data_IF_639341829240
#
_entry.id   IF_639341829240
#
_cell.length_a   1.000
_cell.length_b   1.000
_cell.length_c   1.000
_cell.angle_alpha   90.00
_cell.angle_beta   90.00
_cell.angle_gamma   90.00
#
_symmetry.space_group_name_H-M   'P 1'
#
loop_
_entity.id
_entity.type
_entity.pdbx_description
1 polymer ?
#
# COMPACT_ATOMS: atom_id res chain seq x y z
N UNK A 1 36.52 27.83 -17.87
CA UNK A 1 36.42 26.84 -16.74
C UNK A 1 35.06 26.71 -16.42
N UNK A 2 34.76 25.10 -16.18
CA UNK A 2 33.48 24.80 -16.04
C UNK A 2 33.89 24.09 -14.17
N UNK A 3 32.89 24.88 -13.84
CA UNK A 3 32.75 24.63 -12.09
C UNK A 3 32.37 23.03 -11.61
N UNK A 4 32.58 22.03 -12.19
CA UNK A 4 32.23 20.69 -11.66
C UNK A 4 31.95 20.72 -10.24
N UNK A 5 30.96 20.65 -9.69
CA UNK A 5 30.66 21.21 -8.37
C UNK A 5 30.36 19.91 -8.14
N UNK A 6 31.49 18.80 -7.54
CA UNK A 6 31.23 17.45 -6.96
C UNK A 6 30.14 17.52 -6.24
N UNK A 7 29.15 16.80 -6.83
CA UNK A 7 28.05 16.54 -5.86
C UNK A 7 28.35 15.58 -5.17
N UNK A 8 28.50 16.01 -3.34
CA UNK A 8 28.95 15.02 -2.56
C UNK A 8 27.42 13.78 -2.78
N UNK A 9 28.41 12.14 -2.62
CA UNK A 9 27.49 11.25 -2.21
C UNK A 9 26.46 11.66 -1.12
N UNK A 10 25.43 11.41 -1.81
CA UNK A 10 24.45 11.57 -0.51
C UNK A 10 24.56 10.72 0.51
N UNK A 11 24.51 11.45 1.34
CA UNK A 11 24.74 10.66 2.86
C UNK A 11 23.96 9.28 3.32
N UNK A 12 23.87 8.56 4.29
CA UNK A 12 23.35 7.27 4.44
C UNK A 12 22.31 7.82 5.09
N UNK A 13 22.54 9.09 5.88
CA UNK A 13 21.20 9.67 6.71
C UNK A 13 19.81 10.62 5.72
N UNK A 14 20.86 10.47 4.61
CA UNK A 14 19.26 11.18 3.66
C UNK A 14 18.51 10.09 3.22
N UNK A 15 19.29 8.98 2.73
CA UNK A 15 18.54 7.55 2.43
C UNK A 15 17.78 7.24 3.90
N UNK A 16 18.11 7.18 4.50
CA UNK A 16 17.32 6.51 6.17
C UNK A 16 16.13 7.65 6.21
N UNK A 17 16.39 8.81 5.96
CA UNK A 17 15.14 9.95 6.38
C UNK A 17 14.35 10.15 4.80
N UNK A 18 14.44 9.62 3.78
CA UNK A 18 13.40 9.32 2.69
C UNK A 18 12.93 8.06 2.72
N UNK A 19 13.77 6.60 3.00
CA UNK A 19 12.93 5.62 3.47
C UNK A 19 11.75 5.95 4.86
N UNK A 20 12.44 6.56 5.83
CA UNK A 20 11.25 6.67 6.84
C UNK A 20 9.87 7.47 6.83
N UNK A 21 10.37 8.47 5.39
CA UNK A 21 9.34 9.35 5.21
C UNK A 21 8.02 8.31 4.31
N UNK A 22 8.92 7.66 3.27
CA UNK A 22 7.99 6.86 2.39
C UNK A 22 7.22 5.46 3.45
N UNK A 23 7.86 5.01 3.99
CA UNK A 23 7.12 4.14 4.88
C UNK A 23 5.73 4.74 6.43
N UNK A 24 5.79 6.10 6.53
CA UNK A 24 5.40 6.32 7.46
C UNK A 24 3.99 6.09 7.30
N UNK A 25 3.41 6.03 6.08
CA UNK A 25 2.06 6.37 5.61
C UNK A 25 1.97 4.57 5.50
N UNK A 26 2.64 3.30 5.54
CA UNK A 26 1.82 2.22 5.17
C UNK A 26 2.23 1.65 6.55
N UNK A 27 3.05 1.95 7.57
CA UNK A 27 2.87 2.25 9.29
C UNK A 27 1.98 2.83 9.55
N UNK A 28 1.80 3.74 9.43
CA UNK A 28 0.11 4.47 9.71
C UNK A 28 -1.07 3.67 9.05
N UNK A 29 -1.29 3.04 7.56
CA UNK A 29 -2.05 2.61 7.87
C UNK A 29 -2.65 1.20 8.37
N UNK A 30 -1.22 0.06 8.94
CA UNK A 30 -1.83 -0.85 9.07
C UNK A 30 -1.24 -1.24 11.06
N UNK A 31 -0.71 -0.23 11.56
CA UNK A 31 -0.25 0.06 13.28
C UNK A 31 -1.77 -0.83 13.77
N UNK A 32 -3.12 -0.13 13.40
CA UNK A 32 -4.46 -0.06 13.83
C UNK A 32 -5.54 -1.22 13.78
N UNK A 33 -4.70 -2.24 12.64
CA UNK A 33 -5.21 -3.44 12.33
C UNK A 33 -5.72 -4.39 13.24
N UNK A 34 -4.78 -4.66 14.19
CA UNK A 34 -5.27 -5.45 15.52
C UNK A 34 -5.86 -5.02 16.59
N UNK A 35 -6.30 -3.52 16.74
CA UNK A 35 -7.18 -3.33 17.42
C UNK A 35 -8.52 -2.97 16.75
N UNK A 36 -9.00 -3.20 15.59
CA UNK A 36 -10.02 -3.27 14.50
C UNK A 36 -10.97 -3.81 15.18
N UNK A 37 -10.70 -5.52 15.76
CA UNK A 37 -11.78 -6.37 16.41
C UNK A 37 -12.21 -6.12 17.52
N UNK A 38 -12.19 -4.87 18.44
CA UNK A 38 -12.28 -4.62 19.59
C UNK A 38 -13.58 -3.27 19.52
N UNK A 39 -12.98 -2.22 18.03
CA UNK A 39 -13.32 -1.21 18.10
C UNK A 39 -15.53 -1.21 17.46
N UNK A 40 -15.52 -2.75 17.49
CA UNK A 40 -17.42 -2.80 17.08
C UNK A 40 -17.79 -3.05 18.01
N UNK A 41 -17.46 -3.85 19.22
CA UNK A 41 -17.83 -3.72 21.18
C UNK A 41 -18.08 -2.37 21.41
N UNK A 42 -16.81 -1.32 21.30
CA UNK A 42 -16.27 -0.44 21.94
C UNK A 42 -17.25 1.00 21.79
N UNK A 43 -17.19 0.67 20.35
CA UNK A 43 -18.15 2.01 19.77
C UNK A 43 -19.89 1.23 19.51
N UNK A 44 -20.46 0.41 20.18
CA UNK A 44 -21.85 -0.29 19.74
C UNK A 44 -21.81 -0.05 18.26
N UNK A 45 -20.79 -0.08 17.08
CA UNK A 45 -21.22 -0.60 15.86
C UNK A 45 -20.67 -1.74 14.90
N UNK A 46 -21.34 -1.85 13.53
CA UNK A 46 -20.87 -3.16 12.99
C UNK A 46 -19.51 -2.91 12.59
N UNK A 47 -19.71 -4.51 12.33
CA UNK A 47 -17.99 -4.96 11.73
C UNK A 47 -17.81 -4.03 10.05
N UNK A 48 -18.85 -3.57 9.48
CA UNK A 48 -18.45 -2.95 8.38
C UNK A 48 -18.49 -1.73 8.03
N UNK A 49 -19.11 -0.95 9.52
CA UNK A 49 -18.53 0.79 9.97
C UNK A 49 -17.47 0.53 10.31
N UNK A 50 -16.82 -0.38 11.16
CA UNK A 50 -15.18 -0.08 11.43
C UNK A 50 -14.36 -0.54 10.37
N UNK A 51 -14.83 -1.14 9.31
CA UNK A 51 -13.66 -1.33 8.33
C UNK A 51 -13.62 -0.08 7.51
N UNK A 52 -14.83 0.63 7.44
CA UNK A 52 -14.49 2.12 7.03
C UNK A 52 -13.63 2.84 7.42
N UNK A 53 -13.06 2.47 8.54
CA UNK A 53 -11.96 3.73 9.03
C UNK A 53 -10.91 3.27 8.54
N UNK A 54 -10.40 1.85 7.93
CA UNK A 54 -9.14 1.20 7.05
C UNK A 54 -9.91 2.11 5.46
N UNK A 55 -10.77 2.04 5.01
CA UNK A 55 -11.33 2.75 3.62
C UNK A 55 -10.50 3.51 3.44
N UNK A 56 -11.56 4.30 4.20
CA UNK A 56 -11.27 5.56 4.64
C UNK A 56 -9.67 6.38 4.52
N UNK A 57 -8.94 5.51 5.22
CA UNK A 57 -7.73 5.92 5.56
C UNK A 57 -6.86 5.77 3.62
N UNK A 58 -7.49 4.35 3.13
CA UNK A 58 -6.70 4.37 1.82
C UNK A 58 -7.29 5.04 0.91
N UNK A 59 -8.55 5.47 1.06
CA UNK A 59 -9.11 6.46 0.06
C UNK A 59 -8.11 7.35 0.17
N UNK A 60 -8.33 8.53 1.09
CA UNK A 60 -8.34 9.27 1.09
C UNK A 60 -6.05 9.34 0.68
N UNK A 61 -5.65 8.51 1.21
CA UNK A 61 -3.74 8.12 0.34
C UNK A 61 -3.65 7.85 -0.78
N UNK A 62 -4.68 7.03 -1.42
CA UNK A 62 -5.19 7.10 -2.75
C UNK A 62 -5.57 8.65 -3.74
N UNK A 63 -5.71 9.00 -3.06
CA UNK A 63 -6.39 10.21 -4.09
C UNK A 63 -5.39 11.79 -3.69
N UNK A 64 -5.04 11.25 -2.87
CA UNK A 64 -3.69 12.84 -2.21
C UNK A 64 -2.54 12.63 -2.90
N UNK A 65 -2.11 11.39 -3.23
CA UNK A 65 -1.57 10.52 -4.18
C UNK A 65 -1.28 11.54 -5.37
N UNK A 66 -2.35 11.81 -6.11
CA UNK A 66 -2.65 12.67 -7.33
C UNK A 66 -2.51 13.91 -6.99
N UNK A 67 -2.33 14.44 -5.98
CA UNK A 67 -2.68 15.97 -5.61
C UNK A 67 -1.01 16.09 -5.30
N UNK A 68 -0.44 15.73 -4.75
CA UNK A 68 0.57 15.75 -4.31
C UNK A 68 1.88 16.11 -4.75
N UNK A 69 1.63 15.47 -6.35
CA UNK A 69 2.61 15.32 -7.42
C UNK A 69 2.88 16.70 -8.15
N UNK A 70 1.75 16.90 -8.45
CA UNK A 70 2.05 18.69 -9.37
C UNK A 70 2.14 19.65 -8.02
N UNK A 71 1.69 18.80 -6.89
CA UNK A 71 1.95 20.16 -6.16
C UNK A 71 3.37 20.62 -5.40
N UNK A 72 4.03 19.25 -4.89
CA UNK A 72 5.26 19.22 -4.89
C UNK A 72 6.21 19.76 -5.98
N UNK A 73 5.60 20.10 -7.13
CA UNK A 73 6.73 20.54 -8.36
C UNK A 73 6.85 22.05 -8.35
N UNK A 74 5.49 22.27 -7.84
CA UNK A 74 5.31 23.96 -7.41
C UNK A 74 5.74 24.57 -6.38
N UNK A 75 5.23 23.78 -5.46
CA UNK A 75 5.41 24.55 -3.68
C UNK A 75 6.78 24.02 -3.37
N UNK A 76 7.77 22.92 -4.33
CA UNK A 76 8.57 22.48 -3.51
C UNK A 76 8.70 21.13 -2.78
N UNK A 77 9.73 20.22 -3.06
CA UNK A 77 9.49 18.85 -2.21
C UNK A 77 9.03 19.11 -0.64
N UNK A 78 10.26 19.72 -0.45
CA UNK A 78 10.50 19.55 1.11
C UNK A 78 8.99 20.20 1.77
N UNK A 79 8.46 21.36 1.36
CA UNK A 79 6.98 21.99 1.81
C UNK A 79 5.93 21.44 1.57
N UNK A 80 5.49 20.46 0.82
CA UNK A 80 4.58 20.06 0.54
C UNK A 80 4.80 18.36 1.43
N UNK A 81 5.86 17.86 1.68
CA UNK A 81 6.23 16.66 2.41
C UNK A 81 6.15 17.25 4.37
N UNK A 82 6.09 18.44 4.18
CA UNK A 82 5.90 19.00 5.91
C UNK A 82 4.61 19.62 6.33
N UNK A 83 3.39 20.38 5.30
CA UNK A 83 2.16 19.89 5.43
C UNK A 83 1.55 18.30 5.47
N UNK A 84 2.12 17.43 4.71
CA UNK A 84 1.68 16.31 4.55
C UNK A 84 1.96 15.50 6.11
N UNK A 85 2.81 15.84 6.24
CA UNK A 85 3.26 15.13 8.01
C UNK A 85 2.30 15.86 8.96
N UNK A 86 2.14 17.35 9.28
CA UNK A 86 1.49 18.07 9.80
C UNK A 86 -0.08 17.38 10.06
N UNK A 87 -0.60 17.86 9.01
CA UNK A 87 -2.13 16.74 8.63
C UNK A 87 -1.99 15.68 9.12
N UNK A 88 -0.80 14.72 9.07
CA UNK A 88 -0.82 13.28 9.37
C UNK A 88 -0.87 13.47 10.62
N UNK A 89 0.16 14.00 11.22
CA UNK A 89 0.05 14.04 13.06
C UNK A 89 -1.10 14.12 13.49
N UNK A 90 -2.06 15.81 12.56
CA UNK A 90 -3.16 15.95 13.35
C UNK A 90 -4.45 15.01 13.27
N UNK A 91 -4.17 14.01 11.95
CA UNK A 91 -5.33 13.08 11.80
C UNK A 91 -4.64 12.01 12.95
N UNK A 92 -3.49 11.64 13.56
CA UNK A 92 -3.36 10.59 14.23
C UNK A 92 -3.87 11.13 15.43
N UNK A 93 -3.63 12.30 15.90
CA UNK A 93 -3.86 13.15 17.39
C UNK A 93 -5.50 12.71 17.70
N UNK A 94 -6.38 13.36 16.86
CA UNK A 94 -7.77 13.59 16.39
C UNK A 94 -8.28 11.57 16.23
N UNK A 95 -7.35 10.75 16.00
CA UNK A 95 -8.01 9.12 15.79
C UNK A 95 -7.41 8.75 17.34
N UNK A 96 -6.48 9.09 18.16
CA UNK A 96 -6.08 9.32 19.49
C UNK A 96 -7.26 9.06 20.49
N UNK A 97 -7.71 10.52 20.33
CA UNK A 97 -8.68 11.19 21.20
C UNK A 97 -10.07 11.18 20.57
N UNK A 98 -10.55 9.89 19.31
CA UNK A 98 -11.75 9.94 19.04
C UNK A 98 -12.99 9.21 19.82
N UNK A 99 -14.45 10.05 20.03
CA UNK A 99 -14.90 9.69 21.18
C UNK A 99 -15.99 8.61 20.23
N UNK A 100 -15.91 8.42 18.99
CA UNK A 100 -16.51 7.83 18.89
C UNK A 100 -16.28 7.26 16.96
N UNK A 101 -16.83 6.58 16.34
CA UNK A 101 -16.14 6.02 15.37
C UNK A 101 -16.27 6.80 14.19
N UNK A 102 -17.37 7.60 14.18
CA UNK A 102 -17.29 8.22 12.58
C UNK A 102 -16.26 9.13 12.88
N UNK A 103 -15.94 10.12 14.08
CA UNK A 103 -14.96 10.84 14.21
C UNK A 103 -13.72 9.86 13.87
N UNK A 104 -13.18 8.55 14.64
CA UNK A 104 -12.39 8.29 14.34
C UNK A 104 -12.25 7.56 12.33
N UNK A 105 -13.06 7.51 11.81
CA UNK A 105 -13.11 7.26 10.49
C UNK A 105 -12.91 8.72 9.71
N UNK A 106 -13.31 9.65 10.57
CA UNK A 106 -12.81 11.38 10.00
C UNK A 106 -11.18 11.60 9.97
N UNK A 107 -10.68 11.26 11.13
CA UNK A 107 -9.35 11.20 11.55
C UNK A 107 -8.64 10.62 10.89
N UNK A 108 -8.88 8.91 10.36
CA UNK A 108 -8.21 8.47 9.29
C UNK A 108 -8.05 9.02 8.08
N UNK A 109 -9.18 9.20 7.63
CA UNK A 109 -9.26 10.43 6.23
C UNK A 109 -8.06 11.46 6.51
N UNK A 110 -8.06 12.03 7.26
CA UNK A 110 -7.30 13.16 7.12
C UNK A 110 -5.60 13.15 7.64
N UNK A 111 -5.36 11.37 8.01
CA UNK A 111 -3.89 10.86 8.25
C UNK A 111 -3.86 10.50 6.72
N UNK A 112 -4.36 9.76 6.30
CA UNK A 112 -4.21 8.89 5.25
C UNK A 112 -4.13 10.19 4.13
N UNK A 113 -4.60 11.27 4.20
CA UNK A 113 -4.70 12.45 3.38
C UNK A 113 -3.25 13.20 3.43
N UNK A 114 -3.04 12.88 4.38
CA UNK A 114 -1.61 13.71 5.62
C UNK A 114 -0.50 12.86 5.35
N UNK A 115 -0.62 11.32 4.95
CA UNK A 115 0.33 10.37 4.65
C UNK A 115 0.80 10.11 3.66
N UNK A 116 0.19 10.43 2.79
CA UNK A 116 -0.05 10.26 0.70
C UNK A 116 1.35 10.89 0.58
N UNK A 117 1.71 12.17 1.30
CA UNK A 117 3.27 12.87 1.41
C UNK A 117 4.19 12.52 0.92
N UNK A 118 4.63 11.37 1.80
CA UNK A 118 5.62 10.86 2.10
C UNK A 118 6.02 10.23 0.92
N UNK A 119 5.28 9.17 0.70
CA UNK A 119 5.38 7.77 -0.58
C UNK A 119 5.85 9.21 -2.01
N UNK A 120 5.08 10.30 -2.30
CA UNK A 120 4.98 10.76 -3.54
C UNK A 120 6.31 11.25 -3.75
N UNK A 121 6.60 12.49 -2.49
CA UNK A 121 7.28 13.38 -2.37
C UNK A 121 8.61 12.76 -1.86
N UNK A 122 8.62 10.90 -1.51
CA UNK A 122 10.11 10.59 -1.28
C UNK A 122 10.58 9.93 -2.29
N UNK A 123 9.83 9.57 -3.28
CA UNK A 123 9.99 8.70 -4.46
C UNK A 123 10.32 9.64 -5.73
N UNK A 124 10.04 11.22 -5.54
CA UNK A 124 10.67 12.29 -6.40
C UNK A 124 11.56 12.52 -6.17
N UNK A 125 11.72 12.54 -4.64
CA UNK A 125 13.07 12.95 -4.05
C UNK A 125 14.17 12.28 -4.32
N UNK A 126 13.79 11.08 -4.47
CA UNK A 126 15.08 9.99 -4.76
C UNK A 126 15.26 10.09 -6.01
N UNK A 127 14.31 10.33 -7.31
CA UNK A 127 14.57 10.42 -8.79
C UNK A 127 15.14 12.02 -8.84
N UNK A 128 15.32 12.94 -7.88
CA UNK A 128 15.74 14.08 -8.52
C UNK A 128 17.37 14.17 -7.85
N UNK A 129 17.78 13.48 -6.69
CA UNK A 129 18.92 13.23 -5.97
C UNK A 129 19.77 12.61 -6.66
N UNK A 130 19.25 11.17 -6.88
CA UNK A 130 20.15 10.17 -7.09
C UNK A 130 19.99 10.04 -8.64
N UNK A 131 21.44 9.08 -9.54
CA UNK A 131 21.49 8.88 -10.58
C UNK A 131 21.88 7.58 -10.92
N UNK A 132 21.71 7.35 -11.98
CA UNK A 132 22.25 6.02 -12.39
C UNK A 132 22.05 4.61 -11.38
N UNK A 133 23.43 4.05 -11.17
CA UNK A 133 23.32 2.75 -10.39
C UNK A 133 22.62 3.05 -8.93
N UNK A 134 23.10 3.96 -8.57
CA UNK A 134 22.60 4.55 -6.82
C UNK A 134 21.40 4.56 -6.82
N UNK A 135 20.33 5.23 -7.79
CA UNK A 135 18.94 5.68 -8.05
C UNK A 135 18.69 4.36 -7.73
N UNK A 136 18.40 3.32 -8.58
CA UNK A 136 18.40 2.36 -8.54
C UNK A 136 18.44 1.21 -7.39
N UNK A 137 19.60 1.01 -6.60
CA UNK A 137 19.65 0.66 -5.56
C UNK A 137 18.84 1.69 -4.29
N UNK A 138 18.51 2.19 -4.31
CA UNK A 138 17.72 3.32 -3.45
C UNK A 138 16.58 2.88 -3.41
N UNK A 139 15.91 2.78 -4.48
CA UNK A 139 14.51 2.10 -5.05
C UNK A 139 14.55 0.83 -4.84
N UNK A 140 15.33 -0.37 -4.65
CA UNK A 140 15.25 -1.02 -4.51
C UNK A 140 15.29 -1.36 -2.91
N UNK A 141 15.63 -0.38 -2.14
CA UNK A 141 15.94 -0.49 -0.39
C UNK A 141 14.28 0.26 -0.28
N UNK A 142 13.75 0.77 -0.65
CA UNK A 142 12.22 1.33 -1.08
C UNK A 142 11.49 0.24 -1.03
N UNK A 143 11.43 -0.70 -1.93
CA UNK A 143 10.89 -2.36 -2.47
C UNK A 143 10.40 -2.88 -1.37
N UNK A 144 11.83 -3.36 -0.67
CA UNK A 144 11.89 -4.46 0.18
C UNK A 144 11.74 -3.37 1.68
N UNK A 145 11.61 -1.99 2.25
CA UNK A 145 11.15 -1.69 3.37
C UNK A 145 9.49 -1.50 3.24
N UNK A 146 9.09 -0.97 1.97
CA UNK A 146 7.50 -1.58 1.66
C UNK A 146 6.93 -2.29 1.86
N UNK A 147 7.24 -4.02 1.99
CA UNK A 147 7.17 -5.07 1.89
C UNK A 147 7.33 -5.37 3.38
N UNK A 148 8.34 -4.65 4.37
CA UNK A 148 8.59 -4.84 5.81
C UNK A 148 7.49 -3.95 6.40
N UNK A 149 6.98 -3.20 5.70
CA UNK A 149 6.12 -2.25 7.12
C UNK A 149 4.67 -2.52 7.10
N UNK A 150 3.99 -3.34 6.90
CA UNK A 150 3.05 -3.84 7.22
C UNK A 150 3.05 -4.75 7.98
N UNK A 151 3.38 -5.78 7.86
CA UNK A 151 4.07 -6.62 9.51
C UNK A 151 4.54 -6.22 10.36
N UNK A 152 5.85 -5.14 10.41
CA UNK A 152 6.33 -4.75 11.12
C UNK A 152 4.92 -3.88 12.28
N UNK A 153 4.48 -3.04 11.58
CA UNK A 153 3.79 -1.97 11.75
C UNK A 153 2.15 -2.79 12.62
N UNK A 154 2.05 -3.78 12.25
CA UNK A 154 0.88 -4.80 12.57
C UNK A 154 1.19 -5.79 13.89
N UNK A 155 2.69 -6.05 14.48
CA UNK A 155 3.70 -6.51 15.39
C UNK A 155 3.71 -5.54 16.37
N UNK A 156 4.16 -4.51 15.76
CA UNK A 156 4.30 -2.89 17.13
C UNK A 156 2.70 -2.40 17.56
N UNK A 157 2.01 -2.69 16.97
CA UNK A 157 0.17 -1.98 17.24
C UNK A 157 -0.04 -3.11 17.95
N UNK A 158 -0.20 -4.41 17.63
CA UNK A 158 -0.61 -5.43 18.72
C UNK A 158 0.38 -5.50 20.36
N UNK A 159 1.60 -5.19 20.55
CA UNK A 159 2.00 -4.49 21.71
C UNK A 159 1.28 -4.08 22.26
N UNK A 160 1.44 -2.70 21.45
CA UNK A 160 1.05 -1.21 22.30
C UNK A 160 -0.15 -1.68 22.27
N UNK A 161 -1.25 -2.00 21.65
CA UNK A 161 -2.35 -2.24 21.97
C UNK A 161 -3.12 -3.06 23.38
N UNK A 162 -2.10 -4.17 23.60
CA UNK A 162 -2.12 -5.22 24.97
C UNK A 162 -1.69 -4.40 25.95
N UNK A 163 -0.80 -3.28 25.42
CA UNK A 163 -0.20 -3.14 27.28
C UNK A 163 -0.75 -1.47 27.50
N UNK A 164 -0.84 -0.75 26.24
CA UNK A 164 -1.46 0.78 26.72
C UNK A 164 -2.22 1.37 26.03
N UNK A 165 -3.25 0.16 25.46
CA UNK A 165 -4.57 0.18 24.94
C UNK A 165 -4.56 0.70 23.13
N UNK A 166 -5.77 0.86 22.52
CA UNK A 166 -5.73 0.85 21.09
C UNK A 166 -5.19 2.24 20.42
N UNK A 167 -5.30 3.31 21.43
CA UNK A 167 -4.86 5.21 21.04
C UNK A 167 -3.51 4.62 21.27
N UNK A 168 -2.62 3.87 21.46
CA UNK A 168 -1.03 4.49 21.68
C UNK A 168 -0.79 4.05 20.02
N UNK A 169 -1.04 3.52 19.55
CA UNK A 169 -0.61 3.66 17.90
C UNK A 169 -0.67 4.51 17.33
N UNK A 170 -2.01 5.03 17.57
CA UNK A 170 -2.07 6.71 16.82
C UNK A 170 -1.46 7.73 17.54
N UNK A 171 -1.16 7.80 19.19
CA UNK A 171 0.20 8.79 19.74
C UNK A 171 0.84 7.97 19.23
N UNK A 172 1.78 7.17 18.88
CA UNK A 172 3.34 6.36 18.43
C UNK A 172 3.15 7.08 16.84
N UNK A 173 1.69 7.43 16.26
CA UNK A 173 1.94 7.69 14.69
C UNK A 173 2.25 9.26 14.85
N UNK A 174 1.34 9.87 15.75
CA UNK A 174 1.65 11.43 15.98
C UNK A 174 3.23 12.07 16.32
N UNK A 175 3.61 11.23 16.83
CA UNK A 175 5.30 11.55 17.93
C UNK A 175 6.12 11.00 16.41
N UNK A 176 6.11 10.19 15.55
CA UNK A 176 6.88 9.85 14.93
C UNK A 176 6.37 11.22 13.39
N UNK A 177 5.52 11.52 13.19
CA UNK A 177 5.18 12.54 12.50
C UNK A 177 5.77 13.76 12.94
N UNK A 178 5.66 14.00 14.02
CA UNK A 178 6.35 15.13 14.12
C UNK A 178 8.04 15.36 14.19
N UNK A 179 8.62 13.75 14.73
CA UNK A 179 10.20 13.42 14.54
C UNK A 179 10.53 13.62 13.07
N UNK A 180 9.29 12.83 11.65
CA UNK A 180 9.55 13.18 10.58
C UNK A 180 9.52 14.53 9.98
N UNK A 181 8.74 15.20 10.58
CA UNK A 181 8.47 16.25 10.23
C UNK A 181 9.93 17.42 10.45
N UNK A 182 10.74 17.23 11.63
CA UNK A 182 11.93 17.74 11.94
C UNK A 182 13.02 17.37 10.97
N UNK A 183 13.33 15.79 10.99
CA UNK A 183 13.72 15.00 10.17
C UNK A 183 14.00 15.72 8.55
N UNK A 184 12.81 16.21 7.89
CA UNK A 184 12.15 16.93 6.46
C UNK A 184 12.99 17.97 6.44
N UNK A 185 12.55 19.03 7.87
CA UNK A 185 12.95 20.16 7.76
C UNK A 185 14.75 20.42 7.49
N UNK A 186 15.64 19.60 8.24
CA UNK A 186 16.72 19.35 8.55
C UNK A 186 17.54 18.87 7.19
N UNK A 187 17.23 17.62 6.88
CA UNK A 187 17.52 17.04 6.29
C UNK A 187 16.97 16.75 4.88
N UNK A 188 16.02 17.19 4.38
CA UNK A 188 16.16 17.41 3.04
C UNK A 188 16.36 18.56 2.64
N UNK A 189 16.66 18.88 0.97
CA UNK A 189 17.44 20.05 0.66
C UNK A 189 16.15 21.07 -0.06
N UNK A 190 16.72 22.30 0.49
CA UNK A 190 16.15 23.69 0.07
C UNK A 190 15.02 23.39 -1.10
N UNK A 191 13.99 24.38 -1.07
CA UNK A 191 13.13 24.03 -2.40
C UNK A 191 13.90 25.00 -3.60
N UNK A 192 14.20 24.39 -4.30
CA UNK A 192 14.55 24.54 -5.62
C UNK A 192 12.76 25.53 -6.24
N UNK A 193 12.96 26.76 -6.87
CA UNK A 193 11.93 27.38 -7.44
C UNK A 193 11.97 26.62 -8.55
N UNK A 194 11.50 25.88 -9.02
CA UNK A 194 11.05 25.26 -10.54
C UNK A 194 10.61 26.75 -11.56
N UNK A 195 10.85 26.60 -12.33
CA UNK A 195 10.16 27.71 -13.48
C UNK A 195 8.46 27.65 -13.74
N UNK A 196 8.01 28.76 -13.60
CA UNK A 196 6.36 28.19 -13.82
C UNK A 196 6.00 27.00 -14.72
N UNK A 197 5.12 26.34 -14.42
CA UNK A 197 4.97 25.41 -15.46
C UNK A 197 3.74 25.80 -16.40
N UNK A 198 3.44 26.03 -17.62
CA UNK A 198 2.84 26.38 -18.35
C UNK A 198 1.32 25.91 -18.02
N UNK A 199 0.18 27.35 -17.62
CA UNK A 199 -0.83 27.80 -17.32
C UNK A 199 -1.97 26.72 -17.79
N UNK A 200 -1.70 25.14 -18.62
CA UNK A 200 -2.67 24.68 -18.97
C UNK A 200 -2.73 22.82 -18.54
N UNK A 201 -1.64 22.76 -17.61
CA UNK A 201 -1.27 21.34 -16.81
C UNK A 201 -2.28 20.64 -16.80
N UNK A 202 -3.75 20.93 -16.15
CA UNK A 202 -4.80 20.40 -15.84
C UNK A 202 -5.81 19.94 -17.60
N UNK A 203 -5.08 20.72 -18.45
CA UNK A 203 -5.79 20.17 -19.85
C UNK A 203 -5.15 19.27 -20.17
N UNK A 204 -3.70 19.19 -20.37
CA UNK A 204 -2.87 18.67 -20.65
C UNK A 204 -2.93 16.91 -19.96
N UNK A 205 -3.60 16.74 -18.61
CA UNK A 205 -3.44 15.89 -17.68
C UNK A 205 -4.77 14.92 -18.12
N UNK A 206 -5.66 16.27 -18.87
CA UNK A 206 -7.17 15.72 -18.93
C UNK A 206 -6.87 15.03 -20.05
N UNK A 207 -6.43 15.35 -20.93
CA UNK A 207 -6.39 14.62 -22.51
C UNK A 207 -5.29 13.37 -22.33
N UNK A 208 -3.97 13.61 -21.67
CA UNK A 208 -3.60 12.25 -21.06
C UNK A 208 -4.32 11.10 -20.72
N UNK A 209 -5.03 11.37 -19.94
CA UNK A 209 -6.43 10.37 -19.44
C UNK A 209 -7.05 10.05 -19.92
N UNK A 210 -7.98 10.88 -20.67
CA UNK A 210 -9.04 10.74 -21.89
C UNK A 210 -8.37 9.88 -22.85
N UNK A 211 -7.00 9.91 -23.09
CA UNK A 211 -6.25 8.61 -24.37
C UNK A 211 -5.93 7.59 -23.61
N UNK A 212 -5.58 7.29 -22.42
CA UNK A 212 -5.21 5.83 -21.66
C UNK A 212 -6.77 5.41 -21.41
N UNK A 213 -8.11 6.32 -21.32
CA UNK A 213 -8.77 5.41 -21.29
C UNK A 213 -9.54 5.03 -22.29
N UNK A 214 -8.93 4.82 -23.58
CA UNK A 214 -9.42 4.80 -25.08
C UNK A 214 -8.52 3.37 -25.05
N UNK A 215 -7.34 3.28 -24.57
CA UNK A 215 -6.64 1.83 -24.47
C UNK A 215 -6.74 0.55 -23.52
N UNK A 216 -7.37 -0.20 -24.40
CA UNK A 216 -8.62 -1.59 -23.25
C UNK A 216 -7.10 -2.28 -22.80
N UNK A 217 -5.88 -2.18 -23.44
CA UNK A 217 -4.62 -3.51 -23.34
C UNK A 217 -4.52 -2.46 -21.75
N UNK A 218 -4.15 -1.36 -21.60
CA UNK A 218 -4.10 -0.76 -20.18
C UNK A 218 -5.35 -0.79 -19.09
N UNK A 219 -6.56 -0.63 -19.93
CA UNK A 219 -7.32 -1.39 -18.29
C UNK A 219 -7.22 -2.24 -17.94
N UNK A 220 -6.48 -3.50 -18.93
CA UNK A 220 -6.60 -4.94 -18.50
C UNK A 220 -5.37 -4.89 -17.86
N UNK A 221 -4.35 -4.58 -17.51
CA UNK A 221 -3.21 -4.63 -16.99
C UNK A 221 -3.75 -3.76 -15.47
N UNK A 222 -4.70 -2.54 -15.17
CA UNK A 222 -4.69 -1.75 -14.39
C UNK A 222 -5.84 -2.94 -13.41
N UNK A 223 -6.75 -3.49 -14.18
CA UNK A 223 -8.12 -4.25 -13.91
C UNK A 223 -7.05 -5.73 -12.77
N UNK A 224 -6.01 -6.31 -13.09
CA UNK A 224 -4.93 -6.91 -12.27
C UNK A 224 -4.01 -6.40 -11.07
N UNK A 225 -4.19 -5.29 -11.60
CA UNK A 225 -3.12 -4.65 -10.52
C UNK A 225 -4.69 -4.26 -9.08
N UNK A 226 -5.59 -3.44 -9.32
CA UNK A 226 -6.24 -3.37 -8.62
C UNK A 226 -6.90 -4.25 -8.14
N UNK A 227 -7.51 -5.57 -8.69
CA UNK A 227 -8.25 -6.78 -7.95
C UNK A 227 -7.35 -7.13 -7.14
N UNK A 228 -5.75 -7.95 -7.56
CA UNK A 228 -4.63 -8.14 -6.60
C UNK A 228 -4.96 -7.64 -5.53
N UNK A 229 -4.29 -6.04 -5.55
CA UNK A 229 -4.68 -5.22 -4.49
C UNK A 229 -5.68 -5.47 -3.62
N UNK A 230 -6.94 -5.00 -4.29
CA UNK A 230 -8.15 -5.99 -3.31
C UNK A 230 -8.27 -6.86 -2.53
N UNK A 231 -7.58 -7.74 -3.23
CA UNK A 231 -7.80 -9.24 -2.89
C UNK A 231 -6.39 -9.10 -1.37
N UNK A 232 -5.32 -8.53 -1.36
CA UNK A 232 -3.92 -8.23 -0.26
C UNK A 232 -4.91 -6.68 0.46
N UNK A 233 -5.63 -6.21 0.88
CA UNK A 233 -6.12 -5.69 1.41
C UNK A 233 -7.22 -5.89 1.82
N UNK A 234 -8.13 -7.23 1.40
CA UNK A 234 -8.97 -7.91 2.19
C UNK A 234 -8.20 -8.87 2.97
N UNK A 235 -7.12 -9.28 2.75
CA UNK A 235 -6.29 -10.42 3.44
C UNK A 235 -5.63 -9.26 4.63
N UNK A 236 -5.30 -7.91 4.80
CA UNK A 236 -4.76 -7.14 5.48
C UNK A 236 -6.14 -6.83 6.37
N UNK A 237 -7.35 -6.51 6.06
CA UNK A 237 -8.25 -6.14 6.95
C UNK A 237 -9.11 -7.04 7.79
N UNK A 238 -9.11 -8.70 7.23
CA UNK A 238 -9.73 -9.78 7.28
C UNK A 238 -8.73 -10.61 7.95
N UNK A 239 -7.68 -10.76 8.20
CA UNK A 239 -6.78 -11.65 9.00
C UNK A 239 -6.79 -11.54 10.44
N UNK A 240 -6.76 -9.97 10.50
CA UNK A 240 -6.86 -10.14 11.87
C UNK A 240 -8.40 -10.48 12.83
N UNK A 241 -9.34 -10.56 11.84
CA UNK A 241 -10.71 -11.04 12.45
C UNK A 241 -10.74 -12.57 12.44
N UNK A 242 -9.93 -13.19 11.69
CA UNK A 242 -9.81 -14.87 11.47
C UNK A 242 -8.81 -15.07 12.44
N UNK A 243 -7.97 -14.92 12.61
CA UNK A 243 -6.93 -14.96 13.69
C UNK A 243 -7.71 -14.56 14.71
N UNK A 244 -8.25 -13.84 15.27
CA UNK A 244 -8.71 -13.45 16.40
C UNK A 244 -10.33 -14.57 16.82
N UNK A 245 -10.68 -15.43 15.79
CA UNK A 245 -11.66 -16.26 15.95
C UNK A 245 -10.72 -17.57 16.08
N UNK A 246 -9.96 -17.76 16.11
CA UNK A 246 -8.82 -18.47 16.47
C UNK A 246 -8.02 -18.99 17.80
N UNK A 247 -8.28 -17.33 18.55
CA UNK A 247 -7.98 -17.43 19.70
C UNK A 247 -6.57 -16.60 19.63
N UNK A 248 -6.17 -15.86 18.73
CA UNK A 248 -4.75 -15.55 18.19
C UNK A 248 -5.03 -14.03 18.85
N UNK A 249 -3.98 -13.42 19.87
CA UNK A 249 -4.60 -12.15 20.41
C UNK A 249 -3.55 -11.39 19.33
N UNK A 250 -3.87 -10.17 19.85
CA UNK A 250 -3.22 -8.77 19.21
C UNK A 250 -1.87 -8.89 18.86
N UNK A 251 -1.07 -9.34 19.94
CA UNK A 251 0.20 -9.30 20.08
C UNK A 251 1.20 -9.95 19.14
N UNK A 252 0.56 -10.94 18.84
CA UNK A 252 0.71 -12.56 18.26
C UNK A 252 0.37 -12.60 16.69
N UNK A 253 -0.39 -11.60 16.21
CA UNK A 253 -1.40 -11.66 14.95
C UNK A 253 -0.01 -11.04 14.04
N UNK A 254 0.50 -10.65 13.87
CA UNK A 254 1.67 -9.93 13.42
C UNK A 254 2.47 -10.89 12.83
N UNK A 255 2.75 -12.16 13.15
CA UNK A 255 3.68 -13.17 13.51
C UNK A 255 3.06 -13.77 12.23
N UNK A 256 1.60 -14.55 12.14
CA UNK A 256 1.36 -15.17 11.13
C UNK A 256 0.63 -13.95 9.76
N UNK A 257 -0.02 -12.91 9.99
CA UNK A 257 -0.03 -11.70 8.99
C UNK A 257 1.31 -12.05 7.70
N UNK A 258 2.72 -11.62 8.51
CA UNK A 258 4.06 -11.79 7.89
C UNK A 258 4.29 -12.42 6.53
N UNK A 259 3.39 -13.35 6.53
CA UNK A 259 3.51 -14.90 6.15
C UNK A 259 3.80 -14.18 4.56
N UNK A 260 2.45 -13.29 4.39
CA UNK A 260 1.95 -12.74 2.89
C UNK A 260 3.17 -11.98 2.73
N UNK A 261 3.61 -10.85 2.92
CA UNK A 261 4.37 -10.05 2.71
C UNK A 261 5.76 -10.39 2.36
N UNK A 262 6.30 -11.42 3.43
CA UNK A 262 8.06 -12.24 3.31
C UNK A 262 7.72 -13.14 2.12
N UNK A 263 7.02 -13.74 1.83
CA UNK A 263 6.42 -14.45 0.41
C UNK A 263 6.80 -13.61 -0.87
N UNK A 264 5.53 -12.34 -0.95
CA UNK A 264 5.29 -11.76 -1.86
C UNK A 264 7.03 -11.30 -2.28
N UNK A 265 7.72 -10.57 -1.01
CA UNK A 265 8.87 -10.77 -1.29
C UNK A 265 9.98 -11.75 -2.20
N UNK A 266 9.97 -12.39 -1.52
CA UNK A 266 10.68 -13.82 -2.21
C UNK A 266 10.10 -13.56 -3.71
N UNK A 267 8.56 -13.97 -3.99
CA UNK A 267 8.12 -13.54 -5.50
C UNK A 267 8.75 -12.47 -6.15
N UNK A 268 8.82 -11.35 -5.83
CA UNK A 268 9.48 -10.23 -6.06
C UNK A 268 11.02 -10.19 -6.98
N UNK A 269 11.75 -11.05 -5.94
CA UNK A 269 13.48 -11.58 -6.47
C UNK A 269 13.53 -12.46 -6.72
N UNK A 270 12.72 -13.76 -7.31
CA UNK A 270 12.50 -14.62 -8.14
C UNK A 270 11.81 -14.01 -9.68
N UNK A 271 11.18 -13.47 -9.63
CA UNK A 271 10.57 -12.38 -10.44
C UNK A 271 11.49 -11.70 -11.38
N UNK A 272 12.34 -10.74 -10.49
CA UNK A 272 13.48 -10.14 -11.44
C UNK A 272 14.49 -10.78 -11.84
N UNK A 273 14.82 -12.28 -11.31
CA UNK A 273 15.63 -13.25 -12.19
C UNK A 273 15.01 -14.24 -12.96
N UNK A 274 13.94 -14.44 -13.49
CA UNK A 274 13.46 -15.09 -14.09
C UNK A 274 12.58 -14.74 -15.29
N UNK A 275 12.19 -13.34 -15.46
CA UNK A 275 11.20 -12.66 -16.12
C UNK A 275 12.29 -12.57 -17.44
N UNK A 276 13.31 -12.44 -17.50
CA UNK A 276 14.16 -12.23 -18.97
C UNK A 276 14.07 -13.62 -19.90
N UNK A 277 13.93 -15.07 -19.10
CA UNK A 277 13.64 -16.25 -19.42
C UNK A 277 12.21 -16.32 -19.92
N UNK A 278 10.79 -16.06 -19.11
CA UNK A 278 10.30 -16.93 -19.07
C UNK A 278 9.17 -15.67 -19.58
N UNK A 279 9.66 -14.27 -19.74
CA UNK A 279 8.57 -13.49 -20.07
C UNK A 279 7.23 -12.74 -19.59
N UNK A 280 7.27 -11.42 -19.43
CA UNK A 280 5.71 -10.70 -18.48
C UNK A 280 4.94 -11.38 -18.01
N UNK A 281 4.45 -11.80 -19.84
CA UNK A 281 2.45 -12.90 -19.58
C UNK A 281 3.07 -14.30 -18.98
N UNK A 282 3.75 -15.42 -18.88
CA UNK A 282 4.33 -16.21 -18.90
C UNK A 282 4.65 -16.08 -17.11
N UNK A 283 5.36 -15.31 -16.53
CA UNK A 283 5.08 -14.96 -15.24
C UNK A 283 4.11 -14.30 -14.70
N UNK A 284 3.71 -13.64 -14.67
CA UNK A 284 1.74 -13.28 -14.88
C UNK A 284 1.07 -14.49 -14.31
N UNK A 285 1.04 -15.02 -15.35
CA UNK A 285 0.15 -16.46 -14.91
C UNK A 285 0.42 -17.05 -14.40
N UNK A 286 1.89 -17.86 -14.09
CA UNK A 286 2.64 -18.40 -12.99
C UNK A 286 1.84 -17.86 -11.43
N UNK A 287 2.23 -16.35 -11.64
CA UNK A 287 1.75 -15.38 -10.00
C UNK A 287 0.21 -16.06 -9.93
N UNK A 288 -0.42 -16.14 -10.91
CA UNK A 288 -2.06 -15.93 -10.80
C UNK A 288 -2.54 -17.39 -10.28
N UNK A 289 -1.36 -18.78 -10.77
CA UNK A 289 -1.53 -19.99 -10.53
C UNK A 289 -1.47 -20.09 -9.23
N UNK A 290 -0.23 -19.36 -8.92
CA UNK A 290 0.34 -19.96 -7.15
C UNK A 290 -0.60 -19.01 -6.15
N UNK A 291 -1.24 -18.01 -6.76
CA UNK A 291 -2.51 -17.41 -5.83
C UNK A 291 -3.24 -18.16 -5.79
N UNK A 292 -3.74 -18.43 -6.68
CA UNK A 292 -5.07 -19.33 -6.74
C UNK A 292 -4.88 -21.01 -6.29
N UNK A 293 -4.08 -21.40 -6.22
CA UNK A 293 -3.84 -22.63 -6.01
C UNK A 293 -3.46 -22.30 -4.12
N UNK A 294 -2.90 -21.20 -3.62
CA UNK A 294 -3.01 -20.52 -2.15
C UNK A 294 -4.52 -20.48 -1.97
N UNK A 295 -5.22 -19.71 -2.68
CA UNK A 295 -7.01 -19.63 -2.11
C UNK A 295 -7.65 -20.90 -2.20
N UNK A 296 -7.39 -21.99 -2.83
CA UNK A 296 -8.04 -23.27 -3.57
C UNK A 296 -7.91 -23.97 -2.01
N UNK A 297 -6.25 -23.67 -1.30
CA UNK A 297 -5.76 -24.54 -0.40
C UNK A 297 -6.61 -24.03 0.98
N UNK A 298 -6.99 -22.91 1.42
CA UNK A 298 -7.18 -22.25 2.36
C UNK A 298 -8.50 -22.49 2.16
N UNK A 299 -9.39 -22.38 1.39
CA UNK A 299 -10.72 -22.80 1.36
C UNK A 299 -10.94 -24.24 1.63
N UNK A 300 -10.09 -25.65 0.90
CA UNK A 300 -10.18 -26.74 1.36
C UNK A 300 -9.97 -27.12 2.96
N UNK A 301 -9.07 -26.46 3.56
CA UNK A 301 -8.77 -26.45 4.74
C UNK A 301 -9.68 -26.00 5.37
N UNK A 302 -10.38 -24.42 5.46
CA UNK A 302 -12.02 -23.94 5.81
C UNK A 302 -12.61 -24.74 6.34
N UNK A 303 -13.32 -25.62 4.83
CA UNK A 303 -14.50 -26.68 4.52
C UNK A 303 -14.00 -28.18 5.63
N UNK A 304 -12.53 -28.06 5.41
CA UNK A 304 -12.58 -29.57 6.07
C UNK A 304 -12.65 -29.60 8.03
N UNK A 305 -13.03 -27.60 7.53
CA UNK A 305 -12.81 -27.62 9.81
C UNK A 305 -11.80 -27.32 10.21
N UNK A 306 -10.68 -27.27 9.32
CA UNK A 306 -9.37 -26.73 10.63
C UNK A 306 -9.33 -25.52 10.68
N UNK A 307 -9.52 -25.06 12.04
CA UNK A 307 -9.53 -24.08 12.86
C UNK A 307 -8.26 -23.60 13.35
N UNK A 308 -7.03 -23.41 12.79
CA UNK A 308 -5.74 -23.28 12.74
C UNK A 308 -5.49 -21.68 12.40
N UNK A 309 -4.44 -20.84 12.88
CA UNK A 309 -3.36 -20.15 12.53
C UNK A 309 -2.65 -20.45 11.62
N UNK A 310 -1.98 -21.58 11.67
CA UNK A 310 -1.32 -22.10 10.79
C UNK A 310 -1.83 -23.14 9.35
N UNK A 311 -3.24 -23.33 9.45
CA UNK A 311 -3.82 -23.78 8.18
C UNK A 311 -4.73 -22.21 7.67
N UNK A 312 -4.68 -20.81 8.35
CA UNK A 312 -4.61 -19.90 7.71
C UNK A 312 -3.23 -19.14 7.31
N UNK A 313 -2.43 -19.09 7.97
CA UNK A 313 -1.08 -18.57 7.29
C UNK A 313 -0.54 -19.24 6.26
N UNK A 314 -0.25 -20.54 6.26
CA UNK A 314 0.89 -20.92 5.36
C UNK A 314 -0.03 -21.55 4.04
N UNK A 315 -1.24 -21.09 3.75
CA UNK A 315 -1.49 -21.32 1.93
C UNK A 315 -1.50 -20.39 1.64
N UNK A 316 -1.32 -18.80 2.44
CA UNK A 316 -1.59 -17.62 2.15
C UNK A 316 0.10 -17.05 1.67
N UNK A 317 0.78 -18.17 2.38
CA UNK A 317 2.38 -17.64 1.98
C UNK A 317 2.38 -18.39 0.09
N UNK A 318 1.44 -18.54 -0.31
CA UNK A 318 1.38 -19.13 -2.19
C UNK A 318 0.82 -17.89 -2.85
N UNK A 319 -0.14 -17.60 -2.10
CA UNK A 319 -0.70 -16.14 -2.23
C UNK A 319 0.48 -14.89 -2.58
N UNK A 320 1.09 -14.94 -1.40
CA UNK A 320 1.88 -13.95 -1.55
C UNK A 320 3.08 -14.02 -2.71
N UNK A 321 3.62 -15.20 -2.74
CA UNK A 321 4.55 -15.47 -4.01
C UNK A 321 4.11 -15.58 -5.12
N UNK A 322 2.86 -15.90 -5.14
CA UNK A 322 2.02 -15.52 -6.35
C UNK A 322 1.89 -13.98 -6.62
N UNK A 323 1.42 -12.37 -5.80
CA UNK A 323 1.39 -11.42 -5.83
C UNK A 323 2.69 -11.14 -6.81
N UNK A 324 3.63 -11.68 -6.03
CA UNK A 324 5.21 -11.52 -6.04
C UNK A 324 5.51 -10.94 -8.18
N UNK A 325 5.09 -12.33 -8.17
CA UNK A 325 5.00 -12.92 -9.61
C UNK A 325 4.39 -12.03 -10.68
N UNK A 326 3.47 -12.15 -9.80
CA UNK A 326 1.93 -10.93 -10.85
C UNK A 326 1.94 -9.58 -11.13
N UNK A 327 2.31 -8.94 -9.98
CA UNK A 327 2.67 -7.54 -9.57
C UNK A 327 3.57 -6.62 -10.52
N UNK A 328 4.68 -6.98 -10.67
CA UNK A 328 5.71 -6.20 -11.08
C UNK A 328 5.92 -5.60 -12.81
N UNK A 329 5.32 -7.72 -13.36
CA UNK A 329 5.65 -6.97 -15.05
C UNK A 329 4.11 -6.67 -15.28
N UNK A 330 2.89 -6.94 -14.35
CA UNK A 330 1.52 -5.90 -14.58
C UNK A 330 1.60 -4.34 -14.07
N UNK A 331 2.62 -4.10 -13.77
CA UNK A 331 2.99 -2.66 -13.66
C UNK A 331 3.84 -2.21 -14.54
N UNK A 332 4.99 -2.76 -14.66
CA UNK A 332 5.82 -2.64 -15.80
C UNK A 332 4.87 -2.64 -17.61
N UNK A 333 3.94 -3.47 -17.50
CA UNK A 333 2.70 -3.20 -18.86
C UNK A 333 1.84 -2.04 -18.35
N UNK A 334 1.42 -2.13 -17.95
CA UNK A 334 0.82 -0.18 -17.46
C UNK A 334 0.96 0.43 -17.66
N UNK A 335 2.47 0.49 -17.42
CA UNK A 335 3.17 2.13 -17.50
C UNK A 335 4.11 2.18 -19.67
N UNK A 336 4.32 0.77 -19.80
CA UNK A 336 4.22 0.23 -21.51
C UNK A 336 3.60 0.56 -22.33
N UNK A 337 2.00 0.31 -22.07
CA UNK A 337 1.04 0.46 -23.16
C UNK A 337 1.26 2.04 -23.64
N UNK A 338 1.52 3.19 -23.15
CA UNK A 338 1.64 4.28 -24.05
C UNK A 338 2.88 5.04 -23.02
N UNK A 339 4.08 4.79 -23.71
CA UNK A 339 5.32 5.47 -22.79
C UNK A 339 5.47 6.95 -22.72
N UNK A 340 4.84 7.52 -23.75
CA UNK A 340 5.28 8.88 -23.22
C UNK A 340 4.03 9.91 -22.55
N UNK A 341 3.09 8.82 -21.77
CA UNK A 341 2.05 8.86 -20.37
C UNK A 341 2.37 7.89 -19.58
N UNK A 342 3.48 7.53 -19.45
CA UNK A 342 4.13 6.56 -18.26
C UNK A 342 3.54 7.01 -16.82
N UNK A 343 4.27 8.45 -16.85
CA UNK A 343 3.89 9.08 -15.43
C UNK A 343 1.93 9.20 -14.89
N UNK A 344 1.66 9.93 -16.06
CA UNK A 344 -0.03 9.55 -16.40
C UNK A 344 -0.52 7.93 -15.59
N UNK A 345 -0.32 7.06 -16.82
CA UNK A 345 -0.65 5.85 -16.14
C UNK A 345 -0.41 5.19 -15.00
N UNK A 346 1.19 5.69 -14.24
CA UNK A 346 1.11 4.79 -12.99
C UNK A 346 0.62 5.68 -11.80
N UNK A 347 -0.16 6.69 -11.97
CA UNK A 347 -1.04 7.53 -11.19
C UNK A 347 -2.23 7.14 -11.31
N UNK A 348 -2.70 7.12 -12.41
CA UNK A 348 -4.57 6.55 -12.60
C UNK A 348 -4.37 5.20 -12.26
N UNK A 349 -3.39 3.80 -12.46
CA UNK A 349 -3.30 2.48 -12.13
C UNK A 349 -3.03 2.45 -10.45
N UNK A 350 -2.54 3.70 -9.85
CA UNK A 350 -1.91 3.59 -8.50
C UNK A 350 -3.53 4.41 -7.93
N UNK A 351 -4.23 4.64 -8.57
CA UNK A 351 -5.27 5.43 -7.52
C UNK A 351 -6.24 4.39 -7.54
N UNK A 352 -6.79 3.88 -8.70
CA UNK A 352 -7.49 2.32 -8.98
C UNK A 352 -7.43 1.11 -7.90
N UNK A 353 -5.82 0.93 -8.08
CA UNK A 353 -5.13 -0.30 -6.87
C UNK A 353 -5.85 0.41 -5.42
N UNK A 354 -5.63 1.93 -5.25
CA UNK A 354 -6.22 2.57 -3.74
C UNK A 354 -7.61 1.85 -3.28
N UNK A 355 -8.53 2.46 -4.69
CA UNK A 355 -9.64 2.48 -4.58
C UNK A 355 -9.81 0.80 -4.53
N UNK A 356 -9.54 0.12 -5.20
CA UNK A 356 -10.51 -1.20 -5.09
C UNK A 356 -9.48 -1.92 -3.71
N UNK A 357 -8.47 -1.64 -3.00
CA UNK A 357 -7.89 -2.05 -1.99
C UNK A 357 -9.08 -1.15 -1.28
N UNK A 358 -9.83 -0.42 -0.85
CA UNK A 358 -10.69 0.40 0.42
C UNK A 358 -12.08 -0.43 -0.28
N UNK A 359 -11.90 -1.21 -1.36
CA UNK A 359 -13.46 -1.48 -1.57
C UNK A 359 -13.24 -3.31 -1.00
N UNK A 360 -12.13 -3.89 -1.60
CA UNK A 360 -11.66 -4.98 -0.76
C UNK A 360 -11.45 -5.58 0.67
N UNK A 361 -10.93 -4.14 1.44
CA UNK A 361 -10.99 -3.79 2.94
C UNK A 361 -12.36 -3.98 3.48
N UNK A 362 -13.29 -2.84 2.87
CA UNK A 362 -14.74 -2.50 3.08
C UNK A 362 -15.77 -4.31 3.20
N UNK A 363 -15.41 -4.87 2.11
CA UNK A 363 -16.19 -5.95 1.76
C UNK A 363 -16.06 -6.92 3.21
N UNK A 364 -14.91 -7.09 3.77
CA UNK A 364 -14.33 -7.92 4.84
C UNK A 364 -15.78 -7.72 5.65
N UNK A 365 -15.94 -5.89 5.86
CA UNK A 365 -16.82 -5.86 7.07
C UNK A 365 -18.36 -6.43 6.41
N UNK A 366 -18.66 -6.74 5.39
CA UNK A 366 -19.90 -7.27 4.85
C UNK A 366 -20.17 -8.69 5.07
N UNK A 367 -18.95 -9.68 5.45
CA UNK A 367 -19.36 -11.05 5.49
C UNK A 367 -19.07 -11.33 6.96
N UNK A 368 -19.82 -12.85 7.19
CA UNK A 368 -19.34 -13.28 8.58
C UNK A 368 -17.61 -13.61 8.68
N UNK A 369 -17.13 -14.13 9.58
CA UNK A 369 -15.87 -14.39 9.90
C UNK A 369 -15.66 -15.21 10.63
N UNK A 370 -16.37 -16.40 11.28
CA UNK A 370 -16.39 -17.40 12.22
C UNK A 370 -15.46 -18.41 11.50
N UNK A 371 -14.34 -18.11 10.38
CA UNK A 371 -12.84 -18.95 9.75
C UNK A 371 -12.84 -18.07 8.87
N UNK A 372 -11.75 -18.93 7.93
CA UNK A 372 -11.07 -18.37 7.07
C UNK A 372 -11.81 -18.55 5.80
N UNK A 373 -13.15 -19.24 5.68
CA UNK A 373 -13.84 -19.65 4.62
C UNK A 373 -14.26 -18.53 3.62
N UNK A 374 -15.20 -17.27 4.67
CA UNK A 374 -15.76 -16.27 3.61
C UNK A 374 -14.65 -15.08 3.60
N UNK A 375 -13.83 -15.33 4.28
CA UNK A 375 -12.29 -14.44 3.40
C UNK A 375 -11.65 -14.81 2.33
N UNK A 376 -11.08 -15.89 2.44
CA UNK A 376 -10.99 -16.71 1.01
C UNK A 376 -11.87 -17.08 0.31
N UNK A 377 -13.34 -16.47 0.42
CA UNK A 377 -14.20 -16.76 -1.23
C UNK A 377 -13.78 -15.06 -1.80
N UNK A 378 -13.79 -14.48 -0.81
CA UNK A 378 -14.04 -13.19 -0.99
C UNK A 378 -12.12 -12.39 -1.79
N UNK A 379 -11.40 -12.94 -0.96
CA UNK A 379 -9.73 -13.21 -2.28
C UNK A 379 -9.93 -13.85 -3.29
N UNK A 380 -10.67 -14.62 -3.48
CA UNK A 380 -10.76 -15.64 -4.37
C UNK A 380 -11.70 -14.82 -5.80
N UNK A 381 -12.67 -14.07 -5.57
CA UNK A 381 -13.41 -13.36 -6.43
C UNK A 381 -12.28 -12.47 -7.12
N UNK A 382 -12.30 -11.97 -6.25
CA UNK A 382 -10.69 -10.63 -6.69
C UNK A 382 -9.69 -11.10 -7.77
N UNK A 383 -9.24 -12.61 -7.23
CA UNK A 383 -8.31 -13.00 -7.72
C UNK A 383 -8.56 -13.57 -9.14
N UNK A 384 -9.69 -14.43 -9.18
CA UNK A 384 -10.67 -14.94 -10.80
C UNK A 384 -10.62 -13.70 -11.52
N UNK A 385 -11.65 -12.49 -10.79
CA UNK A 385 -11.14 -11.26 -11.68
C UNK A 385 -10.03 -10.51 -12.53
N UNK A 386 -8.80 -10.49 -11.95
CA UNK A 386 -7.41 -10.73 -12.36
C UNK A 386 -7.45 -11.93 -13.44
N UNK A 387 -7.79 -12.78 -13.22
CA UNK A 387 -7.08 -14.22 -14.45
C UNK A 387 -8.19 -13.80 -15.58
N UNK A 388 -9.57 -13.53 -15.40
CA UNK A 388 -10.69 -12.95 -16.46
C UNK A 388 -9.82 -11.51 -17.20
N UNK A 389 -8.99 -10.92 -17.00
CA UNK A 389 -8.36 -10.22 -17.38
C UNK A 389 -6.71 -10.10 -17.54
N UNK A 390 -6.40 -11.32 -17.37
CA UNK A 390 -4.59 -12.25 -17.94
C UNK A 390 -5.52 -12.80 -19.26
N UNK A 391 -6.95 -13.48 -19.05
CA UNK A 391 -6.98 -14.58 -20.49
C UNK A 391 -7.17 -13.25 -20.93
N UNK A 392 -8.04 -12.01 -21.40
CA UNK A 392 -8.45 -11.49 -22.12
C UNK A 392 -7.19 -10.51 -22.97
N UNK A 393 -5.77 -10.35 -22.11
CA UNK A 393 -4.64 -9.36 -22.21
C UNK A 393 -4.20 -10.88 -23.31
N UNK A 394 -4.41 -12.00 -22.89
CA UNK A 394 -3.65 -13.15 -24.03
C UNK A 394 -4.27 -13.56 -25.02
N UNK A 395 -5.04 -12.55 -25.17
CA UNK A 395 -5.70 -13.20 -26.86
C UNK A 395 -5.21 -11.76 -28.09
N UNK A 396 -5.01 -10.87 -26.65
CA UNK A 396 -4.59 -9.71 -27.74
C UNK A 396 -3.34 -9.42 -27.70
#
# INVERSE_FOLDING_TARGET
MSHTAHKQAPSGLLIANLLAQICFGLLAMTICLPSMQEWGALFGRSQASVQLTFSAYVVAYGAFQLVYGPLSDRHGRRHVLMVGLLLAGLGSLLAAWAPNLDMLIAARALQGAGSAAGMVVGRSSVQDLFEGAQRTRVMAFIGMTLGLCPPTATLIGGQLHVHLGWQAGFVLMAVLSVFLLVAAWRGLPAPVKSPPSNSHWLADMGQAYARLAREPVFWLYVVVLATTTAAFYAFLAGAPIVLGSYGVGPDRMGWYIMAVPVSYIVGNYLTSHWIHRKGERRMMALGLWWALAGLALLLALGWAGWRSPLAFALPLLLLGLGHGFLNPPALAGTVGVVPALAGSAAAVAGLLQQLMGALGGYAVGLVSHDGAVNLGLLMTGFTLCAAVALVLLNRR
#
